data_IF_521773938262
#
_entry.id   IF_521773938262
#
_cell.length_a   1.000
_cell.length_b   1.000
_cell.length_c   1.000
_cell.angle_alpha   90.00
_cell.angle_beta   90.00
_cell.angle_gamma   90.00
#
_symmetry.space_group_name_H-M   'P 1'
#
loop_
_entity.id
_entity.type
_entity.pdbx_description
1 polymer ?
#
# COMPACT_ATOMS: atom_id res chain seq x y z
N UNK A 1 -27.26 -41.29 17.30
CA UNK A 1 -26.07 -40.33 18.16
C UNK A 1 -25.11 -39.81 17.33
N UNK A 2 -25.14 -40.01 15.61
CA UNK A 2 -24.06 -40.10 14.98
C UNK A 2 -24.52 -38.46 13.74
N UNK A 3 -25.55 -37.82 13.79
CA UNK A 3 -25.71 -36.44 13.50
C UNK A 3 -25.29 -35.88 14.76
N UNK A 4 -24.88 -35.79 15.88
CA UNK A 4 -24.48 -35.24 16.63
C UNK A 4 -22.69 -35.14 16.78
N UNK A 5 -22.22 -35.85 16.67
CA UNK A 5 -20.39 -35.87 16.20
C UNK A 5 -20.60 -35.59 14.93
N UNK A 6 -20.93 -35.74 14.26
CA UNK A 6 -20.67 -35.12 12.91
C UNK A 6 -20.76 -33.55 12.47
N UNK A 7 -21.31 -32.54 13.70
CA UNK A 7 -21.19 -31.38 13.52
C UNK A 7 -20.84 -30.86 14.80
N UNK A 8 -20.01 -31.57 15.63
CA UNK A 8 -19.11 -31.36 16.53
C UNK A 8 -17.40 -31.55 15.58
N UNK A 9 -17.67 -32.11 14.97
CA UNK A 9 -15.77 -32.54 14.07
C UNK A 9 -16.15 -30.84 13.24
N UNK A 10 -17.05 -30.87 12.37
CA UNK A 10 -17.44 -29.92 11.48
C UNK A 10 -16.71 -28.41 12.46
N UNK A 11 -17.48 -28.19 13.60
CA UNK A 11 -17.12 -26.94 14.36
C UNK A 11 -15.79 -26.71 14.43
N UNK A 12 -15.31 -27.82 14.61
CA UNK A 12 -13.64 -27.85 15.05
C UNK A 12 -12.94 -27.45 14.00
N UNK A 13 -13.19 -28.19 13.32
CA UNK A 13 -12.02 -27.60 11.68
C UNK A 13 -12.32 -26.41 11.50
N UNK A 14 -13.65 -26.19 11.40
CA UNK A 14 -13.69 -24.11 10.87
C UNK A 14 -12.86 -23.29 12.09
N UNK A 15 -12.66 -23.79 13.46
CA UNK A 15 -12.41 -22.83 14.33
C UNK A 15 -10.58 -23.04 14.57
N UNK A 16 -10.45 -23.82 13.88
CA UNK A 16 -8.72 -24.09 13.99
C UNK A 16 -8.36 -23.59 12.28
N UNK A 17 -8.86 -23.63 10.98
CA UNK A 17 -8.71 -22.85 10.01
C UNK A 17 -8.97 -21.83 10.23
N UNK A 18 -9.48 -20.97 10.72
CA UNK A 18 -10.08 -19.33 11.42
C UNK A 18 -8.83 -18.99 12.07
N UNK A 19 -8.30 -20.04 13.03
CA UNK A 19 -7.01 -19.27 14.04
C UNK A 19 -6.07 -19.47 13.54
N UNK A 20 -5.84 -20.23 12.00
CA UNK A 20 -4.43 -20.54 11.18
C UNK A 20 -4.55 -19.62 10.57
N UNK A 21 -5.13 -18.98 9.78
CA UNK A 21 -5.55 -17.66 9.01
C UNK A 21 -4.91 -16.15 9.69
N UNK A 22 -5.18 -16.40 10.68
CA UNK A 22 -5.50 -15.10 11.92
C UNK A 22 -3.88 -14.90 12.08
N UNK A 23 -3.50 -16.27 12.72
CA UNK A 23 -1.89 -16.33 13.22
C UNK A 23 -1.16 -16.20 11.85
N UNK A 24 -1.24 -16.60 10.58
CA UNK A 24 -0.28 -16.38 9.30
C UNK A 24 -0.77 -15.22 8.79
N UNK A 25 -1.73 -14.00 8.90
CA UNK A 25 -1.76 -12.55 8.91
C UNK A 25 -1.09 -11.85 9.97
N UNK A 26 -0.95 -12.51 11.13
CA UNK A 26 0.02 -11.92 12.29
C UNK A 26 1.45 -11.95 11.93
N UNK A 27 1.70 -12.75 11.72
CA UNK A 27 3.36 -13.64 11.55
C UNK A 27 3.31 -12.54 10.46
N UNK A 28 2.46 -12.58 9.33
CA UNK A 28 3.17 -11.36 8.00
C UNK A 28 3.04 -9.94 8.29
N UNK A 29 2.37 -9.45 9.31
CA UNK A 29 2.63 -8.29 9.39
C UNK A 29 3.67 -7.88 10.46
N UNK A 30 4.41 -8.78 11.37
CA UNK A 30 5.38 -8.80 12.05
C UNK A 30 6.17 -8.48 11.64
N UNK A 31 6.68 -9.56 10.44
CA UNK A 31 7.73 -9.71 9.99
C UNK A 31 8.25 -8.34 8.77
N UNK A 32 6.75 -7.48 8.57
CA UNK A 32 6.86 -6.67 7.34
C UNK A 32 7.46 -5.42 8.59
N UNK A 33 6.74 -5.16 10.07
CA UNK A 33 7.37 -4.00 10.62
C UNK A 33 9.20 -4.23 11.02
N UNK A 34 8.94 -5.66 11.13
CA UNK A 34 10.79 -6.19 11.11
C UNK A 34 11.91 -5.90 9.87
N UNK A 35 11.38 -5.71 8.94
CA UNK A 35 11.61 -6.07 7.75
C UNK A 35 12.14 -3.95 7.43
N UNK A 36 11.20 -3.23 7.74
CA UNK A 36 11.36 -2.00 7.77
C UNK A 36 12.02 -1.33 9.13
N UNK A 37 11.58 -1.77 9.92
CA UNK A 37 12.44 -1.24 11.13
C UNK A 37 14.53 -1.48 10.83
N UNK A 38 14.87 -2.59 9.96
CA UNK A 38 15.97 -3.10 9.34
C UNK A 38 16.50 -1.61 8.41
N UNK A 39 15.74 -1.42 7.87
CA UNK A 39 15.54 -0.50 6.35
C UNK A 39 16.16 -1.06 5.37
N UNK A 40 16.46 -0.76 4.06
CA UNK A 40 16.54 -1.11 2.84
C UNK A 40 15.45 -1.70 1.83
N UNK A 41 14.14 -1.15 2.71
CA UNK A 41 12.84 -1.77 2.24
C UNK A 41 12.40 -0.82 1.28
N UNK A 42 11.22 -1.24 0.74
CA UNK A 42 9.88 -0.14 -0.02
C UNK A 42 8.95 -0.87 0.33
N UNK A 43 8.60 0.79 0.95
CA UNK A 43 6.47 0.93 1.30
C UNK A 43 5.88 1.31 0.36
N UNK A 44 4.84 0.57 -0.71
CA UNK A 44 4.35 0.85 -1.42
C UNK A 44 2.65 0.94 -0.72
N UNK A 45 2.04 2.46 -0.56
CA UNK A 45 0.75 2.71 -0.02
C UNK A 45 -0.36 2.84 -1.29
N UNK A 46 -1.11 2.64 -0.99
CA UNK A 46 -2.62 2.96 -1.93
C UNK A 46 -2.74 3.98 -0.90
N UNK A 47 -3.30 5.60 -1.71
CA UNK A 47 -3.64 6.67 -0.71
C UNK A 47 -4.41 6.37 0.01
N UNK A 48 -5.12 7.46 1.01
CA UNK A 48 -5.85 7.21 2.72
C UNK A 48 -6.92 7.13 1.64
N UNK A 49 -7.99 7.12 2.70
CA UNK A 49 -9.55 7.26 2.50
C UNK A 49 -9.78 8.91 1.93
N UNK A 50 -10.67 8.55 0.65
CA UNK A 50 -11.34 9.94 -0.08
C UNK A 50 -12.40 9.58 0.10
N UNK A 51 -12.78 11.28 -0.56
CA UNK A 51 -14.70 11.06 -0.06
C UNK A 51 -15.57 10.15 -1.06
N UNK A 52 -16.54 9.56 -0.89
CA UNK A 52 -17.35 8.22 -1.54
C UNK A 52 -17.28 8.76 -2.81
N UNK A 53 -17.50 7.23 -3.45
CA UNK A 53 -17.40 7.60 -5.04
C UNK A 53 -16.38 6.62 -5.75
N UNK A 54 -16.22 6.66 -7.47
CA UNK A 54 -15.60 6.09 -8.08
C UNK A 54 -14.71 6.68 -8.77
N UNK A 55 -13.29 6.73 -9.34
CA UNK A 55 -12.88 7.71 -10.09
C UNK A 55 -12.70 9.18 -9.66
N UNK A 56 -12.25 9.71 -10.53
CA UNK A 56 -12.29 11.05 -10.61
C UNK A 56 -13.68 11.54 -11.31
N UNK A 57 -13.97 13.04 -10.78
CA UNK A 57 -15.11 13.67 -11.38
C UNK A 57 -14.95 13.50 -12.97
N UNK A 58 -15.70 13.54 -13.87
CA UNK A 58 -15.17 14.12 -15.57
C UNK A 58 -15.17 15.14 -15.69
N UNK A 59 -13.99 15.54 -16.21
CA UNK A 59 -12.84 16.49 -16.94
C UNK A 59 -11.68 17.24 -15.22
N UNK A 60 -11.99 16.32 -14.59
CA UNK A 60 -10.63 16.74 -14.13
C UNK A 60 -9.44 16.91 -14.47
N UNK A 61 -8.68 17.97 -13.38
CA UNK A 61 -7.36 18.07 -13.92
C UNK A 61 -6.09 17.73 -12.52
N UNK A 62 -5.29 17.62 -13.51
CA UNK A 62 -4.27 17.30 -12.38
C UNK A 62 -3.30 18.24 -11.68
N UNK A 63 -3.45 19.46 -12.44
CA UNK A 63 -2.69 20.64 -11.61
C UNK A 63 -3.97 21.56 -10.59
N UNK A 64 -5.16 20.86 -10.94
CA UNK A 64 -6.61 21.37 -10.17
C UNK A 64 -7.25 20.37 -9.29
N UNK A 65 -6.51 20.59 -7.89
CA UNK A 65 -7.01 20.07 -6.67
C UNK A 65 -8.76 19.64 -6.57
N UNK A 66 -9.09 20.66 -6.96
CA UNK A 66 -10.93 21.14 -6.60
C UNK A 66 -11.41 20.37 -7.90
N UNK A 67 -10.59 19.76 -8.70
CA UNK A 67 -11.88 19.02 -10.12
C UNK A 67 -11.04 17.54 -9.08
N UNK A 68 -10.64 16.90 -8.88
CA UNK A 68 -10.37 15.33 -8.08
C UNK A 68 -10.93 14.96 -7.08
N UNK A 69 -11.43 13.86 -7.12
CA UNK A 69 -11.75 13.41 -5.99
C UNK A 69 -10.30 12.99 -4.89
N UNK A 70 -10.62 13.80 -3.75
CA UNK A 70 -9.56 14.40 -2.52
C UNK A 70 -9.98 13.38 -1.40
N UNK A 71 -8.65 13.38 -0.62
CA UNK A 71 -9.08 12.93 0.83
C UNK A 71 -10.22 13.26 1.50
N UNK A 72 -11.10 12.38 2.35
CA UNK A 72 -11.64 12.75 3.00
C UNK A 72 -11.52 13.10 4.32
N UNK A 73 -11.67 14.02 5.58
CA UNK A 73 -11.36 14.14 6.64
C UNK A 73 -10.43 12.42 7.49
N UNK A 74 -11.24 11.92 7.36
CA UNK A 74 -11.14 10.71 8.44
C UNK A 74 -9.38 9.91 7.12
N UNK A 75 -9.78 10.23 5.71
CA UNK A 75 -8.42 10.13 5.09
C UNK A 75 -7.54 10.62 5.37
N UNK A 76 -7.78 11.61 6.32
CA UNK A 76 -6.48 12.89 6.12
C UNK A 76 -5.83 12.60 7.73
N UNK A 77 -6.63 11.81 8.12
CA UNK A 77 -6.90 11.24 9.76
C UNK A 77 -5.52 10.38 9.58
N UNK A 78 -6.37 9.20 8.82
CA UNK A 78 -6.00 8.13 8.87
C UNK A 78 -4.07 8.42 8.26
N UNK A 79 -3.70 9.32 6.83
CA UNK A 79 -2.74 9.63 6.79
C UNK A 79 -1.42 10.00 7.91
N UNK A 80 -2.33 11.00 8.64
CA UNK A 80 -1.21 11.36 9.68
C UNK A 80 -0.99 10.29 11.04
N UNK A 81 -1.69 9.36 11.33
CA UNK A 81 -1.68 8.35 12.21
C UNK A 81 -0.76 7.39 11.57
N UNK A 82 -0.69 7.18 9.68
CA UNK A 82 0.32 6.42 9.35
C UNK A 82 1.60 6.76 9.87
N UNK A 83 2.12 8.08 9.74
CA UNK A 83 3.32 8.77 9.58
C UNK A 83 3.50 8.70 11.18
N UNK A 84 2.40 8.88 12.03
CA UNK A 84 3.08 8.69 13.72
C UNK A 84 3.49 7.48 13.83
N UNK A 85 2.47 6.36 13.55
CA UNK A 85 2.44 4.84 13.36
C UNK A 85 4.20 4.40 13.05
N UNK A 86 4.98 4.80 12.03
CA UNK A 86 6.08 4.44 11.43
C UNK A 86 7.17 5.42 12.07
N UNK A 87 6.77 6.44 12.87
CA UNK A 87 7.89 7.06 13.83
C UNK A 87 7.66 6.28 15.04
N UNK A 88 6.59 5.84 15.51
CA UNK A 88 6.96 5.49 16.81
C UNK A 88 7.44 3.98 16.33
N UNK A 89 7.33 3.37 15.39
CA UNK A 89 8.32 1.76 15.34
C UNK A 89 9.85 2.14 14.75
N UNK A 90 9.88 3.83 15.10
CA UNK A 90 11.34 4.08 14.47
C UNK A 90 11.76 3.37 12.97
N UNK A 91 10.78 3.36 12.25
CA UNK A 91 11.18 3.14 10.61
C UNK A 91 11.50 5.00 10.42
N UNK A 92 12.62 4.41 9.45
CA UNK A 92 13.38 5.99 8.59
C UNK A 92 12.46 5.60 7.12
N UNK A 93 11.85 7.30 6.56
CA UNK A 93 11.72 7.38 6.00
C UNK A 93 12.93 7.93 4.73
N UNK A 94 13.65 7.57 4.18
CA UNK A 94 14.66 8.25 3.15
C UNK A 94 14.13 8.79 1.83
N UNK A 95 13.42 8.78 1.38
CA UNK A 95 12.52 8.84 -0.33
C UNK A 95 10.95 9.25 0.10
N UNK A 96 9.99 9.88 -0.28
CA UNK A 96 9.01 9.64 -0.79
C UNK A 96 8.56 10.09 -1.52
N UNK A 97 8.14 8.60 -2.74
CA UNK A 97 7.53 9.32 -3.57
C UNK A 97 6.26 9.15 -4.02
N UNK A 98 5.45 10.53 -4.62
CA UNK A 98 3.93 9.85 -5.25
C UNK A 98 3.58 9.97 -6.87
N UNK A 99 2.52 9.87 -6.44
CA UNK A 99 1.31 9.71 -7.98
C UNK A 99 1.49 11.54 -7.64
N UNK A 100 0.76 11.43 -9.26
CA UNK A 100 0.67 13.62 -9.23
C UNK A 100 -0.98 13.70 -8.90
N UNK A 101 -1.51 12.89 -8.82
CA UNK A 101 -2.89 13.23 -7.82
C UNK A 101 -3.04 13.59 -6.57
N UNK A 102 -4.36 14.46 -6.05
CA UNK A 102 -3.93 15.55 -5.00
C UNK A 102 -4.00 14.43 -3.52
N UNK A 103 -4.45 13.14 -4.02
CA UNK A 103 -5.00 12.25 -2.84
C UNK A 103 -4.04 11.31 -2.39
N UNK A 104 -3.09 11.32 -3.58
CA UNK A 104 -1.80 10.23 -3.17
C UNK A 104 -0.42 11.82 -2.62
N UNK A 105 -0.59 12.86 -3.11
CA UNK A 105 0.30 13.98 -2.74
C UNK A 105 0.02 14.30 -1.14
N UNK A 106 -1.06 14.86 -1.14
CA UNK A 106 -1.72 15.11 0.63
C UNK A 106 -1.28 13.86 1.40
N UNK A 107 -1.65 12.13 1.17
CA UNK A 107 -1.35 10.99 1.63
C UNK A 107 0.10 11.22 2.22
N UNK A 108 0.67 11.23 1.06
CA UNK A 108 2.49 11.32 1.15
C UNK A 108 3.23 12.31 2.07
N UNK A 109 2.44 13.53 2.08
CA UNK A 109 2.86 14.76 2.85
C UNK A 109 2.68 14.76 4.17
N UNK A 110 1.08 14.12 4.81
CA UNK A 110 0.70 14.18 6.06
C UNK A 110 1.22 12.84 6.80
N UNK A 111 1.39 11.82 5.63
CA UNK A 111 2.35 10.60 6.41
C UNK A 111 3.70 10.78 6.35
N UNK A 112 4.68 11.56 5.62
CA UNK A 112 5.95 11.80 5.38
C UNK A 112 6.69 12.90 5.43
N UNK A 113 5.73 14.30 5.56
CA UNK A 113 6.34 15.48 5.48
C UNK A 113 6.98 15.58 3.98
N UNK A 114 7.07 15.48 3.34
CA UNK A 114 7.35 15.18 1.66
C UNK A 114 6.92 14.15 0.59
N UNK A 115 6.84 14.88 -0.40
CA UNK A 115 6.07 14.42 -1.43
C UNK A 115 7.21 15.04 -2.88
N UNK A 116 7.28 14.17 -3.67
CA UNK A 116 7.82 14.64 -5.05
C UNK A 116 6.97 13.33 -5.59
N UNK A 117 6.80 14.47 -7.05
CA UNK A 117 5.70 13.42 -8.01
C UNK A 117 6.86 12.52 -8.93
N UNK A 118 6.05 11.69 -8.89
CA UNK A 118 6.86 10.27 -9.78
C UNK A 118 5.71 9.95 -10.54
N UNK A 119 5.76 10.12 -12.51
CA UNK A 119 4.70 9.83 -13.17
C UNK A 119 4.64 8.53 -13.17
N UNK A 120 5.19 7.43 -13.21
CA UNK A 120 5.19 5.74 -13.07
C UNK A 120 3.87 5.47 -12.16
N UNK A 121 3.94 5.85 -10.72
CA UNK A 121 3.02 6.01 -10.36
C UNK A 121 1.28 6.42 -10.32
N UNK A 122 1.52 7.41 -11.33
CA UNK A 122 -0.23 8.17 -11.64
C UNK A 122 -1.00 6.36 -11.72
N UNK A 123 -2.05 7.20 -11.91
CA UNK A 123 -3.19 6.22 -12.20
C UNK A 123 -3.22 5.77 -13.52
N UNK A 124 -3.80 4.63 -13.87
CA UNK A 124 -4.10 4.04 -15.35
C UNK A 124 -5.51 3.62 -15.25
N UNK A 125 -6.22 4.22 -14.69
CA UNK A 125 -7.78 3.61 -13.81
C UNK A 125 -8.33 3.79 -15.16
N UNK A 126 -8.59 4.78 -15.48
CA UNK A 126 -9.03 5.30 -16.67
C UNK A 126 -8.40 5.06 -18.51
N UNK A 127 -7.29 4.57 -18.30
CA UNK A 127 -6.27 4.42 -19.68
C UNK A 127 -5.72 3.48 -19.46
N UNK A 128 -5.55 1.86 -19.74
CA UNK A 128 -4.57 0.98 -19.14
C UNK A 128 -3.43 0.54 -20.34
N UNK A 129 -3.43 1.49 -21.18
CA UNK A 129 -2.20 1.56 -22.33
C UNK A 129 -0.87 2.13 -21.13
N UNK A 130 -1.32 2.80 -20.75
CA UNK A 130 0.13 3.32 -19.48
C UNK A 130 0.56 1.89 -18.48
N UNK A 131 -0.50 0.64 -18.15
CA UNK A 131 0.32 -0.11 -17.19
C UNK A 131 1.72 -0.36 -17.48
N UNK A 132 1.61 -1.14 -18.48
CA UNK A 132 2.89 -2.05 -18.62
C UNK A 132 4.50 -1.12 -18.52
N UNK A 133 4.51 0.24 -19.38
CA UNK A 133 5.00 1.07 -19.25
C UNK A 133 5.82 1.32 -17.80
N UNK A 134 3.85 1.95 -16.92
CA UNK A 134 4.06 1.99 -15.96
C UNK A 134 4.93 1.26 -15.00
N UNK A 135 4.20 -0.21 -14.66
CA UNK A 135 4.81 -1.22 -13.96
C UNK A 135 6.23 -1.40 -14.21
N UNK A 136 6.56 -1.33 -15.29
CA UNK A 136 8.27 -1.56 -15.56
C UNK A 136 9.23 -0.60 -15.06
N UNK A 137 8.54 0.62 -15.47
CA UNK A 137 9.27 1.39 -14.27
C UNK A 137 9.41 1.46 -12.99
N UNK A 138 8.23 1.36 -12.28
CA UNK A 138 8.01 0.76 -11.15
C UNK A 138 9.04 0.01 -10.79
N UNK A 139 8.85 -1.26 -11.09
CA UNK A 139 10.37 -2.21 -10.82
C UNK A 139 11.33 -2.12 -11.04
N UNK A 140 11.50 -1.34 -11.89
CA UNK A 140 13.24 -0.80 -12.26
C UNK A 140 13.47 -0.12 -10.69
N UNK A 141 12.78 1.17 -10.18
CA UNK A 141 12.65 2.27 -9.35
C UNK A 141 12.94 1.53 -7.81
N UNK A 142 11.90 0.28 -7.98
CA UNK A 142 12.10 -0.71 -6.57
C UNK A 142 13.58 -1.59 -6.30
N UNK A 143 13.93 -1.95 -7.91
CA UNK A 143 15.36 -2.65 -7.82
C UNK A 143 16.30 -2.04 -7.63
N UNK A 144 16.00 -0.55 -8.09
CA UNK A 144 17.36 0.15 -7.97
C UNK A 144 17.76 0.64 -6.23
N UNK A 145 16.82 0.84 -5.62
CA UNK A 145 16.56 1.28 -4.44
C UNK A 145 18.00 0.36 -3.50
N UNK A 146 18.53 1.24 -3.13
CA UNK A 146 20.00 0.99 -2.02
C UNK A 146 19.73 1.92 -0.92
N UNK A 147 19.10 2.88 -0.86
CA UNK A 147 18.87 3.79 0.61
C UNK A 147 19.16 2.67 1.73
N UNK A 148 20.00 3.13 3.29
CA UNK A 148 19.66 2.38 4.32
C UNK A 148 18.46 2.19 4.95
N UNK A 149 17.85 3.45 4.77
CA UNK A 149 15.87 3.51 5.64
C UNK A 149 15.02 3.11 4.13
N UNK A 150 14.08 3.40 4.20
CA UNK A 150 12.54 3.26 3.59
C UNK A 150 12.77 4.06 2.15
N UNK A 151 12.29 3.43 1.01
CA UNK A 151 11.71 4.11 -0.17
C UNK A 151 10.17 4.23 0.43
N UNK A 152 9.47 5.21 0.66
CA UNK A 152 7.98 5.15 0.56
C UNK A 152 7.47 5.70 -1.42
N UNK A 153 6.20 4.67 -1.38
CA UNK A 153 5.71 5.00 -2.79
C UNK A 153 4.19 5.04 -2.62
N UNK A 154 3.73 6.06 -2.68
CA UNK A 154 2.31 6.06 -2.61
C UNK A 154 1.79 6.71 -3.81
N UNK A 155 0.79 5.28 -4.61
CA UNK A 155 0.06 5.19 -5.38
C UNK A 155 -1.59 4.95 -5.43
N UNK A 156 -2.31 4.00 -6.71
CA UNK A 156 -3.93 3.99 -6.32
C UNK A 156 -3.65 2.09 -6.44
N UNK A 157 -4.65 1.69 -6.26
CA UNK A 157 -5.06 0.22 -6.25
C UNK A 157 -4.57 -0.53 -7.32
N UNK A 158 -4.89 0.63 -8.45
CA UNK A 158 -4.36 -0.52 -9.97
C UNK A 158 -2.79 -1.00 -10.12
N UNK A 159 -2.32 0.41 -9.95
CA UNK A 159 -0.95 0.39 -9.41
C UNK A 159 -0.05 -0.93 -8.87
N UNK A 160 -0.98 -0.62 -8.14
CA UNK A 160 -0.76 -1.86 -6.62
C UNK A 160 -0.85 -3.21 -7.03
N UNK A 161 -1.79 -3.32 -7.56
CA UNK A 161 -2.39 -4.37 -8.28
C UNK A 161 -1.33 -5.10 -8.92
N UNK A 162 -1.46 -4.19 -10.55
CA UNK A 162 -0.56 -4.63 -11.85
C UNK A 162 0.94 -4.73 -11.08
N UNK A 163 1.40 -4.69 -10.20
CA UNK A 163 3.02 -4.25 -10.17
C UNK A 163 2.88 -6.09 -8.94
N UNK A 164 2.11 -6.29 -7.75
CA UNK A 164 2.18 -7.26 -6.73
C UNK A 164 1.14 -8.44 -6.98
N UNK A 165 0.01 -8.04 -7.69
CA UNK A 165 -0.97 -9.13 -7.93
C UNK A 165 -1.89 -9.01 -6.45
N UNK A 166 -1.38 -8.03 -5.71
CA UNK A 166 -2.49 -7.59 -4.35
C UNK A 166 -3.48 -6.97 -4.64
N UNK A 167 -4.77 -6.51 -4.06
CA UNK A 167 -5.64 -5.42 -3.65
C UNK A 167 -5.38 -4.88 -2.51
N UNK A 168 -4.53 -3.96 -2.50
CA UNK A 168 -4.74 -3.39 -0.96
C UNK A 168 -5.76 -2.13 -0.65
N UNK A 169 -6.62 -2.31 0.36
CA UNK A 169 -6.94 -1.69 1.05
C UNK A 169 -6.90 0.02 1.24
N UNK A 170 -7.67 1.22 1.10
CA UNK A 170 -7.16 2.46 1.46
C UNK A 170 -6.67 2.98 2.10
N UNK A 171 -5.08 3.46 2.30
CA UNK A 171 -4.04 3.68 3.77
C UNK A 171 -3.60 2.06 4.01
N UNK A 172 -3.86 1.42 3.27
CA UNK A 172 -2.68 0.09 3.46
C UNK A 172 -1.95 -0.26 2.33
N UNK A 173 -0.21 -0.60 2.96
CA UNK A 173 0.73 -0.75 2.59
C UNK A 173 1.69 -2.31 1.99
N UNK A 174 1.67 -2.68 1.43
CA UNK A 174 2.94 -3.60 1.14
C UNK A 174 4.21 -3.05 1.59
N UNK A 175 5.23 -3.91 1.95
CA UNK A 175 6.51 -4.25 2.32
C UNK A 175 6.84 -5.12 1.38
N UNK A 176 7.94 -4.11 0.68
CA UNK A 176 8.75 -5.12 -0.77
C UNK A 176 10.05 -5.07 -0.41
N UNK A 177 10.84 -6.12 -0.72
CA UNK A 177 12.32 -6.05 -0.58
C UNK A 177 12.75 -6.22 -1.52
N UNK A 178 13.88 -4.91 -2.23
CA UNK A 178 14.15 -4.67 -3.28
C UNK A 178 15.18 -6.28 -4.12
N UNK A 179 15.51 -6.73 -5.20
CA UNK A 179 15.67 -7.96 -5.61
C UNK A 179 15.21 -9.18 -5.86
N UNK A 180 15.50 -10.25 -6.49
CA UNK A 180 14.87 -11.24 -7.47
C UNK A 180 14.18 -11.25 -8.29
N UNK A 181 13.87 -12.13 -9.09
CA UNK A 181 13.57 -11.64 -10.65
C UNK A 181 12.54 -11.17 -11.33
N UNK A 182 11.43 -10.56 -10.10
CA UNK A 182 10.43 -9.46 -10.40
C UNK A 182 10.79 -8.53 -10.34
N UNK A 183 12.06 -8.00 -9.81
CA UNK A 183 12.68 -6.59 -9.06
C UNK A 183 12.89 -6.63 -7.70
N UNK A 184 11.90 -7.62 -7.29
CA UNK A 184 11.15 -7.40 -5.58
C UNK A 184 10.47 -9.00 -4.76
N UNK A 185 10.74 -8.90 -3.79
CA UNK A 185 9.85 -9.51 -3.18
C UNK A 185 9.02 -9.50 -2.07
N UNK A 186 7.95 -9.69 -2.09
CA UNK A 186 6.61 -9.59 -1.17
C UNK A 186 7.19 -9.54 0.16
N UNK A 187 7.12 -9.29 1.38
CA UNK A 187 7.79 -9.50 3.05
C UNK A 187 6.25 -9.49 3.06
N UNK A 188 5.34 -8.30 3.38
CA UNK A 188 4.10 -8.46 4.07
C UNK A 188 3.67 -6.92 3.41
N UNK A 189 1.98 -7.04 4.55
CA UNK A 189 1.23 -5.73 4.38
C UNK A 189 1.03 -5.71 5.97
N UNK A 190 0.77 -3.99 5.83
CA UNK A 190 0.28 -3.42 6.96
C UNK A 190 -0.72 -2.43 6.94
N UNK A 191 -1.88 -2.74 7.57
CA UNK A 191 -3.03 -1.63 7.90
C UNK A 191 -2.73 -0.22 9.20
N UNK A 192 -3.04 0.55 8.82
CA UNK A 192 -3.03 1.90 9.52
C UNK A 192 -4.39 2.71 10.04
#
# INVERSE_FOLDING_TARGET
VTALRLRAVLATAAAVAIAAFASAAAASTETAWTALKAGGHVLIVRHAQTVPGIGDPPGFRLDDCATQRNLSDAGRAQAKAMGERLADEGVRIDEALSSSWCRCLDTARLAFGRAAAFAPLDSFFDDRRSEPRQTAALRERIRAWRGPGTLALVTHQVNVTALTGQVPAMGEALVLKPGGPDGFALVGRIRF
#
